data_IF_323644098349
#
_entry.id   IF_323644098349
#
_cell.length_a   1.000
_cell.length_b   1.000
_cell.length_c   1.000
_cell.angle_alpha   90.00
_cell.angle_beta   90.00
_cell.angle_gamma   90.00
#
_symmetry.space_group_name_H-M   'P 1'
#
loop_
_entity.id
_entity.type
_entity.pdbx_description
1 polymer ?
#
# COMPACT_ATOMS: atom_id res chain seq x y z
N UNK A 1 16.54 13.74 18.75
CA UNK A 1 17.33 13.25 17.49
C UNK A 1 16.48 12.05 16.62
N UNK A 2 15.40 12.53 15.52
CA UNK A 2 14.99 11.80 14.75
C UNK A 2 16.17 10.92 13.87
N UNK A 3 16.43 9.96 14.20
CA UNK A 3 17.63 9.19 13.18
C UNK A 3 16.20 9.15 11.54
N UNK A 4 16.96 9.99 11.17
CA UNK A 4 16.56 9.39 9.73
C UNK A 4 16.90 8.08 9.09
N UNK A 5 15.78 7.37 8.66
CA UNK A 5 16.34 6.15 8.44
C UNK A 5 17.17 5.26 7.12
N UNK A 6 17.59 4.66 7.85
CA UNK A 6 18.77 4.00 6.41
C UNK A 6 18.42 3.02 6.16
N UNK A 7 17.99 3.38 4.77
CA UNK A 7 17.55 1.95 4.00
C UNK A 7 18.40 0.91 3.43
N UNK A 8 18.31 -0.42 3.22
CA UNK A 8 19.22 -1.68 3.56
C UNK A 8 19.24 -1.53 1.30
N UNK A 9 20.86 -1.14 1.27
CA UNK A 9 20.44 -1.58 -0.61
C UNK A 9 21.25 -2.69 -0.99
N UNK A 10 20.57 -3.01 -2.00
CA UNK A 10 20.41 -4.57 -2.31
C UNK A 10 20.07 -4.33 -4.01
N UNK A 11 20.94 -4.09 -4.62
CA UNK A 11 21.30 -4.47 -6.07
C UNK A 11 20.51 -5.76 -6.92
N UNK A 12 20.15 -6.75 -6.51
CA UNK A 12 19.53 -7.25 -6.32
C UNK A 12 17.85 -7.57 -6.52
N UNK A 13 17.51 -6.59 -5.81
CA UNK A 13 15.90 -6.27 -5.57
C UNK A 13 15.58 -5.12 -6.44
N UNK A 14 14.30 -5.39 -6.86
CA UNK A 14 13.57 -3.96 -7.37
C UNK A 14 13.38 -2.86 -6.78
N UNK A 15 13.50 -1.62 -6.63
CA UNK A 15 13.55 -0.35 -6.10
C UNK A 15 11.82 0.30 -6.40
N UNK A 16 11.53 0.41 -5.03
CA UNK A 16 10.04 1.56 -4.83
C UNK A 16 10.33 2.50 -4.01
N UNK A 17 10.59 3.81 -4.20
CA UNK A 17 10.10 5.14 -3.68
C UNK A 17 8.97 4.94 -2.10
N UNK A 18 9.55 5.18 -0.92
CA UNK A 18 9.10 5.13 0.54
C UNK A 18 7.38 5.44 0.41
N UNK A 19 6.81 6.03 -0.53
CA UNK A 19 5.77 6.58 -0.34
C UNK A 19 4.88 5.77 -1.57
N UNK A 20 5.41 5.25 -2.19
CA UNK A 20 5.06 4.01 -3.56
C UNK A 20 5.01 2.77 -3.13
N UNK A 21 6.18 2.46 -1.85
CA UNK A 21 6.22 0.80 -1.14
C UNK A 21 4.86 1.09 -0.26
N UNK A 22 4.41 2.03 0.67
CA UNK A 22 3.25 1.88 1.86
C UNK A 22 2.25 1.51 0.30
N UNK A 23 2.36 2.16 -0.77
CA UNK A 23 0.82 1.78 -1.86
C UNK A 23 0.90 0.48 -2.12
N UNK A 24 1.68 -0.02 -2.61
CA UNK A 24 2.28 -1.10 -3.06
C UNK A 24 1.75 -2.14 -1.49
N UNK A 25 1.89 -1.88 -0.85
CA UNK A 25 1.54 -2.85 0.37
C UNK A 25 0.13 -2.77 0.84
N UNK A 26 -0.42 -1.64 0.32
CA UNK A 26 -2.23 -1.56 0.19
C UNK A 26 -2.35 -2.25 -0.58
N UNK A 27 -2.33 -2.26 -1.99
CA UNK A 27 -2.37 -3.11 -3.18
C UNK A 27 -2.49 -4.19 -2.83
N UNK A 28 -1.25 -5.03 -2.55
CA UNK A 28 -0.86 -6.66 -2.75
C UNK A 28 -1.12 -7.34 -1.20
N UNK A 29 -0.84 -6.92 -0.04
CA UNK A 29 -1.25 -7.31 0.96
C UNK A 29 -2.79 -7.04 1.58
N UNK A 30 -2.74 -8.22 2.77
CA UNK A 30 -3.67 -7.71 3.75
C UNK A 30 -3.39 -8.38 4.92
N UNK A 31 -2.00 -9.04 5.79
CA UNK A 31 -1.87 -9.08 6.92
C UNK A 31 -0.57 -8.56 6.98
N UNK A 32 -0.51 -7.83 8.45
CA UNK A 32 1.15 -7.75 8.61
C UNK A 32 2.35 -8.56 8.02
N UNK A 33 2.14 -9.51 8.20
CA UNK A 33 2.98 -10.44 7.85
C UNK A 33 3.65 -10.56 6.72
N UNK A 34 3.12 -10.03 5.62
CA UNK A 34 2.96 -9.87 4.65
C UNK A 34 3.84 -8.25 3.76
N UNK A 35 3.17 -7.32 5.33
CA UNK A 35 4.08 -5.80 4.51
C UNK A 35 5.36 -6.22 5.56
N UNK A 36 5.51 -6.98 6.35
CA UNK A 36 7.31 -7.26 6.89
C UNK A 36 7.42 -8.35 5.70
N UNK A 37 7.19 -8.83 5.10
CA UNK A 37 8.06 -9.74 4.08
C UNK A 37 8.26 -8.94 3.08
N UNK A 38 7.38 -8.09 2.49
CA UNK A 38 7.23 -6.96 1.74
C UNK A 38 8.84 -5.90 1.60
N UNK A 39 9.05 -5.88 2.71
CA UNK A 39 10.49 -4.95 3.16
C UNK A 39 11.49 -6.34 2.87
N UNK A 40 11.55 -7.23 2.56
CA UNK A 40 12.75 -7.68 2.12
C UNK A 40 12.84 -8.21 0.84
N UNK A 41 11.80 -7.69 -0.07
CA UNK A 41 11.55 -8.60 -0.92
C UNK A 41 11.89 -7.09 -2.13
N UNK A 42 11.82 -5.91 -1.63
CA UNK A 42 11.41 -4.75 -2.20
C UNK A 42 12.64 -3.88 -1.71
N UNK A 43 13.65 -3.34 -2.24
CA UNK A 43 14.85 -2.24 -1.52
C UNK A 43 13.29 -0.87 -1.60
N UNK A 44 13.88 0.13 -0.38
CA UNK A 44 12.70 1.26 -0.37
C UNK A 44 14.03 2.11 -0.17
N UNK A 45 13.32 3.45 -0.84
CA UNK A 45 14.31 4.51 -1.45
C UNK A 45 13.20 6.04 -1.08
N UNK A 46 14.14 6.74 -0.34
CA UNK A 46 13.50 8.30 0.54
C UNK A 46 14.34 8.63 1.20
N UNK A 47 13.53 9.67 2.40
CA UNK A 47 13.68 10.64 3.35
C UNK A 47 13.95 9.47 4.56
N UNK A 48 14.46 8.41 4.39
CA UNK A 48 14.34 7.13 6.07
C UNK A 48 12.99 7.09 6.61
N UNK A 49 11.88 6.94 6.16
CA UNK A 49 10.57 7.36 7.09
C UNK A 49 10.81 5.64 7.72
N UNK A 50 9.95 5.43 8.65
CA UNK A 50 9.74 4.11 9.37
C UNK A 50 7.96 4.08 9.24
N UNK A 51 7.48 3.20 9.35
CA UNK A 51 6.13 2.50 9.78
C UNK A 51 5.70 2.04 10.39
N UNK A 52 4.24 2.47 10.82
CA UNK A 52 3.58 1.36 11.64
C UNK A 52 2.27 1.01 10.68
N UNK A 53 2.33 -0.06 10.42
CA UNK A 53 1.47 -1.66 9.68
C UNK A 53 0.03 -1.83 11.39
N UNK A 54 -0.74 -2.18 10.84
CA UNK A 54 -1.66 -2.95 11.17
C UNK A 54 -2.89 -3.46 10.79
N UNK A 55 -3.09 -4.78 10.86
CA UNK A 55 -4.35 -5.34 10.23
C UNK A 55 -5.20 -5.21 10.86
N UNK A 56 -6.88 -6.10 10.25
CA UNK A 56 -8.07 -6.08 10.71
C UNK A 56 -8.17 -7.41 11.96
N UNK A 57 -6.98 -8.10 11.92
CA UNK A 57 -7.41 -9.18 13.71
C UNK A 57 -6.68 -8.39 14.48
N UNK A 58 -6.09 -6.98 14.12
CA UNK A 58 -5.24 -6.28 15.35
C UNK A 58 -4.16 -6.99 15.54
N UNK A 59 -3.33 -7.36 14.81
CA UNK A 59 -1.58 -7.26 15.02
C UNK A 59 -1.48 -6.04 14.45
N UNK A 60 -0.32 -5.49 14.88
CA UNK A 60 0.39 -4.76 14.88
C UNK A 60 1.76 -4.47 14.55
N UNK A 61 2.90 -4.15 13.51
CA UNK A 61 4.18 -3.63 13.74
C UNK A 61 4.58 -2.32 13.78
N UNK A 62 5.79 -2.16 14.23
CA UNK A 62 6.81 -0.88 13.55
C UNK A 62 7.43 -1.67 12.84
N UNK A 63 7.95 -0.98 11.74
CA UNK A 63 8.93 -1.63 10.69
C UNK A 63 10.15 -0.19 10.34
N UNK A 64 11.03 -0.35 11.02
CA UNK A 64 12.15 0.77 10.82
C UNK A 64 13.35 0.26 10.05
N UNK A 65 14.11 1.32 9.81
CA UNK A 65 15.15 0.86 9.07
C UNK A 65 16.08 1.08 9.47
N UNK A 66 17.34 0.77 10.09
CA UNK A 66 18.25 1.48 11.33
C UNK A 66 20.03 0.54 11.28
N UNK A 67 20.57 1.03 10.91
CA UNK A 67 22.16 0.86 10.45
C UNK A 67 22.40 0.00 8.91
N UNK A 68 21.18 0.64 8.60
CA UNK A 68 21.32 -0.45 6.98
C UNK A 68 20.22 -1.90 7.21
N UNK A 69 19.48 -1.98 8.32
CA UNK A 69 18.98 -3.14 8.36
C UNK A 69 17.49 -2.95 9.08
N UNK A 70 16.45 -3.93 8.39
CA UNK A 70 15.49 -3.96 8.86
C UNK A 70 15.22 -4.64 10.27
N UNK A 71 14.14 -3.78 10.90
CA UNK A 71 13.75 -3.55 12.36
C UNK A 71 12.92 -3.83 12.71
N UNK A 72 11.81 -4.98 13.30
CA UNK A 72 10.66 -4.94 13.18
C UNK A 72 10.30 -4.95 14.40
N UNK A 73 10.03 -4.17 15.57
CA UNK A 73 8.84 -4.19 16.43
C UNK A 73 7.29 -4.57 16.38
N UNK A 74 7.38 -5.77 16.88
CA UNK A 74 5.74 -6.39 17.21
C UNK A 74 5.10 -7.54 18.20
N UNK A 75 4.56 -7.88 18.38
CA UNK A 75 4.21 -8.68 19.43
C UNK A 75 4.47 -8.06 21.23
N UNK A 76 4.92 -9.64 21.77
CA UNK A 76 5.51 -9.55 22.69
C UNK A 76 6.62 -8.03 22.63
N UNK A 77 7.55 -7.81 21.83
CA UNK A 77 8.19 -6.52 21.70
C UNK A 77 7.87 -5.62 21.51
N UNK A 78 6.41 -5.29 21.59
CA UNK A 78 5.51 -4.27 21.01
C UNK A 78 4.11 -3.94 21.77
N UNK A 79 5.07 -3.68 23.28
CA UNK A 79 3.57 -3.62 24.44
C UNK A 79 2.39 -2.35 24.04
N UNK A 80 3.06 -1.74 23.59
CA UNK A 80 2.40 -0.15 23.35
C UNK A 80 2.46 -0.43 21.73
N UNK A 81 1.06 -0.88 21.16
CA UNK A 81 1.13 -0.19 19.60
C UNK A 81 0.92 1.00 19.26
N UNK A 82 1.97 1.20 18.86
CA UNK A 82 2.45 3.14 18.40
C UNK A 82 3.37 3.34 18.24
N UNK A 83 3.82 4.09 16.80
CA UNK A 83 4.47 4.60 16.76
C UNK A 83 4.78 6.53 16.38
N UNK A 84 6.06 6.92 16.89
CA UNK A 84 6.24 8.39 17.13
C UNK A 84 7.41 8.43 15.67
N UNK A 85 7.95 9.41 15.70
CA UNK A 85 9.16 10.06 15.55
C UNK A 85 10.24 9.66 16.00
N UNK A 86 10.58 8.76 16.80
CA UNK A 86 11.90 8.34 17.16
C UNK A 86 11.80 6.78 16.98
N UNK A 87 13.11 6.00 17.24
CA UNK A 87 12.89 4.86 17.56
C UNK A 87 11.85 3.82 18.36
N UNK A 88 11.23 2.89 17.98
CA UNK A 88 10.58 1.98 18.94
C UNK A 88 11.03 1.80 20.28
N UNK A 89 12.46 1.46 19.98
CA UNK A 89 13.00 0.96 21.09
C UNK A 89 13.29 2.13 22.21
N UNK A 90 13.73 3.31 21.71
CA UNK A 90 14.34 4.64 22.36
C UNK A 90 12.43 5.06 23.22
N UNK A 91 11.50 4.58 22.60
CA UNK A 91 10.44 5.13 23.45
C UNK A 91 10.03 4.73 24.43
N UNK A 92 10.49 2.78 24.03
CA UNK A 92 10.27 1.88 25.37
C UNK A 92 11.03 2.22 26.31
N UNK A 93 11.94 2.46 26.12
CA UNK A 93 13.23 3.31 27.29
C UNK A 93 12.84 4.24 27.87
N UNK A 94 11.76 5.47 27.33
CA UNK A 94 11.38 6.73 28.13
C UNK A 94 10.07 6.39 28.53
N UNK A 95 9.28 5.27 28.54
CA UNK A 95 8.40 4.63 28.72
C UNK A 95 8.53 4.12 30.56
N UNK A 96 9.70 3.62 30.71
CA UNK A 96 10.08 3.02 32.02
C UNK A 96 10.21 4.12 33.26
N UNK A 97 10.53 5.49 32.75
CA UNK A 97 10.77 6.32 33.66
C UNK A 97 8.98 6.95 34.68
N UNK A 98 8.26 6.63 33.52
CA UNK A 98 6.99 6.71 34.13
C UNK A 98 6.09 5.54 35.11
N UNK A 99 5.03 6.08 36.04
CA UNK A 99 4.26 4.89 37.32
C UNK A 99 3.31 4.59 35.79
N UNK A 100 3.31 2.94 36.56
CA UNK A 100 2.43 2.32 35.66
C UNK A 100 3.23 1.26 35.01
N UNK A 101 4.54 1.68 34.55
CA UNK A 101 5.25 1.04 33.58
C UNK A 101 6.85 1.26 34.22
N UNK A 102 7.20 1.03 35.15
CA UNK A 102 7.83 0.65 36.00
C UNK A 102 8.98 1.72 36.88
N UNK A 103 8.57 3.31 36.40
CA UNK A 103 9.32 4.09 36.85
C UNK A 103 8.25 4.94 38.09
N UNK A 104 9.00 6.38 38.18
CA UNK A 104 8.30 7.00 39.70
C UNK A 104 7.84 8.39 39.02
N UNK A 105 8.04 8.54 37.71
CA UNK A 105 7.43 9.83 37.35
C UNK A 105 6.18 9.75 37.07
N UNK A 106 4.92 10.93 37.99
CA UNK A 106 3.87 10.84 37.12
C UNK A 106 3.49 11.38 35.88
N UNK A 107 2.85 10.38 34.90
CA UNK A 107 2.34 10.90 33.23
C UNK A 107 1.33 11.52 33.76
N UNK A 108 1.69 13.20 33.41
CA UNK A 108 0.63 14.08 32.92
C UNK A 108 0.00 14.15 31.66
N UNK A 109 -1.08 13.59 31.07
CA UNK A 109 -1.46 14.09 30.07
C UNK A 109 -1.85 15.24 29.09
N UNK A 110 -1.82 16.23 30.25
CA UNK A 110 -2.24 17.72 29.91
C UNK A 110 -0.43 18.44 29.74
N UNK A 111 0.33 17.91 30.10
CA UNK A 111 1.54 17.92 30.13
C UNK A 111 1.84 18.01 28.40
N UNK A 112 2.98 18.90 27.47
CA UNK A 112 3.27 18.95 26.57
C UNK A 112 4.77 18.53 26.21
N UNK A 113 5.34 18.06 27.64
CA UNK A 113 6.27 17.58 27.71
C UNK A 113 6.58 16.31 28.28
N UNK A 114 5.35 15.38 28.20
CA UNK A 114 5.33 14.40 28.52
C UNK A 114 5.45 13.40 26.93
N UNK A 115 5.94 12.56 26.79
CA UNK A 115 6.14 11.88 25.49
C UNK A 115 4.99 11.29 25.18
N UNK A 116 4.66 11.63 23.86
CA UNK A 116 3.25 11.31 23.13
C UNK A 116 3.09 9.66 23.43
N UNK A 117 4.25 9.00 23.46
CA UNK A 117 4.27 7.44 23.31
C UNK A 117 3.66 7.19 24.64
N UNK A 118 4.16 7.52 25.92
CA UNK A 118 3.98 7.27 27.10
C UNK A 118 2.52 7.69 27.38
N UNK A 119 1.62 9.09 26.63
CA UNK A 119 0.50 9.44 26.85
C UNK A 119 -0.50 8.27 26.07
N UNK A 120 -0.45 8.05 24.89
CA UNK A 120 -0.79 6.70 24.49
C UNK A 120 -0.20 5.22 25.00
N UNK A 121 0.29 4.98 25.61
CA UNK A 121 0.55 3.68 26.74
C UNK A 121 -0.42 4.00 27.62
N UNK A 122 -0.52 5.21 28.57
CA UNK A 122 -1.99 5.10 29.63
C UNK A 122 -2.94 5.37 29.12
N UNK A 123 -3.49 6.01 27.90
CA UNK A 123 -4.50 5.67 27.32
C UNK A 123 -4.76 4.44 26.88
N UNK A 124 -4.31 3.53 26.42
CA UNK A 124 -4.16 2.57 25.81
C UNK A 124 -4.96 1.24 26.95
N UNK A 125 -3.68 1.66 28.25
CA UNK A 125 -3.84 0.47 29.51
C UNK A 125 -5.59 0.94 29.91
N UNK A 126 -5.76 2.38 29.77
CA UNK A 126 -6.95 2.91 30.82
C UNK A 126 -8.26 2.81 29.98
N UNK A 127 -7.99 2.53 28.60
CA UNK A 127 -9.25 2.42 28.18
C UNK A 127 -10.29 1.49 28.56
N UNK A 128 -11.52 1.60 28.28
CA UNK A 128 -12.64 1.04 29.23
C UNK A 128 -13.67 0.66 27.77
N UNK A 129 -14.02 -0.73 27.13
CA UNK A 129 -14.69 -0.78 26.14
C UNK A 129 -16.29 0.16 25.96
N UNK A 130 -17.00 -0.11 26.79
CA UNK A 130 -17.88 0.78 27.13
C UNK A 130 -17.82 2.27 26.21
N UNK A 131 -16.81 2.77 26.09
CA UNK A 131 -16.46 3.90 25.16
C UNK A 131 -16.62 3.74 23.90
N UNK A 132 -17.43 4.62 22.92
CA UNK A 132 -17.33 4.78 21.49
C UNK A 132 -15.87 4.89 20.91
N UNK A 133 -15.50 4.20 20.82
CA UNK A 133 -13.98 3.49 20.06
C UNK A 133 -13.45 4.94 19.09
N UNK A 134 -14.49 5.88 18.34
CA UNK A 134 -14.21 6.65 17.87
C UNK A 134 -14.07 8.15 18.06
N UNK A 135 -15.00 8.05 18.99
CA UNK A 135 -14.51 9.25 19.77
C UNK A 135 -13.18 9.42 20.35
N UNK A 136 -13.48 8.34 21.30
CA UNK A 136 -11.88 7.57 22.33
C UNK A 136 -10.58 7.98 21.08
N UNK A 137 -10.70 7.44 19.65
CA UNK A 137 -9.55 7.68 19.26
C UNK A 137 -9.27 9.00 18.61
N UNK A 138 -10.52 9.70 18.75
CA UNK A 138 -9.90 11.64 18.14
C UNK A 138 -9.60 11.96 20.08
N UNK A 139 -9.94 11.62 20.68
CA UNK A 139 -9.60 12.37 22.26
C UNK A 139 -7.88 11.74 22.58
N UNK A 140 -7.68 10.49 22.18
CA UNK A 140 -6.07 9.95 22.01
C UNK A 140 -5.55 11.52 21.11
N UNK A 141 -6.02 11.07 19.84
CA UNK A 141 -5.36 12.47 19.14
C UNK A 141 -5.41 13.77 19.52
N UNK A 142 -6.14 14.34 20.04
CA UNK A 142 -6.31 15.71 20.80
C UNK A 142 -4.82 15.52 21.45
N UNK A 143 -5.45 14.43 22.80
CA UNK A 143 -3.90 14.29 23.75
C UNK A 143 -2.93 14.43 23.64
N UNK A 144 -2.81 13.82 22.02
CA UNK A 144 -1.27 13.74 21.79
C UNK A 144 -0.66 15.08 21.14
N UNK A 145 -1.19 16.45 21.24
CA UNK A 145 -0.75 17.25 20.82
C UNK A 145 0.41 17.57 21.67
N UNK A 146 1.65 18.43 20.97
CA UNK A 146 2.98 19.25 21.92
C UNK A 146 2.24 20.63 21.95
N UNK A 147 3.29 21.11 20.76
CA UNK A 147 2.85 22.70 20.90
C UNK A 147 1.91 23.34 19.97
N UNK A 148 2.13 22.31 18.78
CA UNK A 148 1.06 22.65 17.79
C UNK A 148 -0.66 21.88 17.56
N UNK A 149 -1.46 22.09 16.38
CA UNK A 149 -2.34 22.01 16.39
C UNK A 149 -2.13 20.82 14.90
N UNK A 150 -2.39 19.46 14.87
CA UNK A 150 -1.81 18.84 14.02
C UNK A 150 -2.79 19.70 12.87
N UNK A 151 -2.32 20.05 11.55
CA UNK A 151 -2.88 20.40 10.23
C UNK A 151 -4.13 18.93 9.79
N UNK A 152 -3.95 17.96 10.37
CA UNK A 152 -5.25 16.53 9.70
C UNK A 152 -5.32 15.66 11.24
N UNK A 153 -6.34 14.62 11.12
CA UNK A 153 -6.04 13.59 11.64
C UNK A 153 -7.46 12.97 11.13
N UNK A 154 -6.41 11.31 11.34
CA UNK A 154 -7.25 10.72 10.68
C UNK A 154 -7.68 9.11 11.59
N UNK A 155 -8.26 8.72 11.58
CA UNK A 155 -8.71 7.30 12.24
C UNK A 155 -9.22 6.25 11.28
N UNK A 156 -8.49 5.10 11.49
CA UNK A 156 -8.91 4.35 10.35
C UNK A 156 -9.42 2.91 11.31
N UNK A 157 -11.35 3.24 11.07
CA UNK A 157 -11.96 1.77 12.03
C UNK A 157 -11.87 0.69 11.12
N UNK A 158 -10.46 -0.08 11.48
CA UNK A 158 -10.43 -1.19 10.27
C UNK A 158 -10.88 -2.40 10.24
N UNK A 159 -11.68 -2.45 11.49
CA UNK A 159 -12.84 -3.60 11.68
C UNK A 159 -14.26 -3.44 11.02
N UNK A 160 -14.75 -2.21 11.20
CA UNK A 160 -15.94 -1.96 10.44
C UNK A 160 -15.62 -0.91 9.03
N UNK A 161 -14.07 -1.13 8.33
CA UNK A 161 -13.97 -0.48 7.50
C UNK A 161 -14.46 0.93 6.78
N UNK A 162 -14.29 1.82 8.43
CA UNK A 162 -14.67 3.16 8.21
C UNK A 162 -13.71 3.95 8.39
N UNK A 163 -13.51 5.01 7.45
CA UNK A 163 -12.13 5.74 7.70
C UNK A 163 -12.97 7.24 8.37
N UNK A 164 -12.31 7.57 9.24
CA UNK A 164 -12.87 9.43 10.01
C UNK A 164 -11.93 10.09 9.64
N UNK A 165 -11.91 11.41 9.55
CA UNK A 165 -11.02 12.30 9.24
C UNK A 165 -11.11 13.51 9.53
N UNK A 166 -10.65 14.64 9.54
CA UNK A 166 -10.81 16.53 9.84
C UNK A 166 -9.63 16.98 9.24
N UNK A 167 -9.71 18.09 9.28
CA UNK A 167 -8.55 18.97 8.89
C UNK A 167 -8.68 20.16 10.55
N UNK A 168 -7.57 20.53 10.29
CA UNK A 168 -7.16 21.56 11.25
C UNK A 168 -8.37 23.55 11.33
N UNK A 169 -8.47 23.42 9.92
CA UNK A 169 -9.47 24.59 9.70
C UNK A 169 -10.61 24.07 9.22
N UNK A 170 -11.26 22.76 8.85
CA UNK A 170 -12.61 21.93 9.04
C UNK A 170 -12.50 21.50 9.68
N UNK A 171 -13.28 21.36 11.11
CA UNK A 171 -12.47 20.41 12.15
C UNK A 171 -14.08 19.35 12.46
N UNK A 172 -15.21 19.75 11.85
CA UNK A 172 -16.33 18.58 11.54
C UNK A 172 -15.94 17.28 11.31
N UNK A 173 -15.78 15.93 11.65
CA UNK A 173 -15.17 14.47 11.24
C UNK A 173 -15.93 14.17 10.10
N UNK A 174 -15.57 14.50 9.27
CA UNK A 174 -16.20 13.15 8.27
C UNK A 174 -15.79 11.66 7.55
N UNK A 175 -16.18 10.80 7.25
CA UNK A 175 -16.32 9.46 7.22
C UNK A 175 -16.72 8.95 5.67
N UNK A 176 -16.33 7.93 5.52
CA UNK A 176 -16.37 7.02 4.07
C UNK A 176 -16.24 5.19 5.08
N UNK A 177 -17.24 4.81 4.18
CA UNK A 177 -17.77 3.77 4.31
C UNK A 177 -16.90 2.97 3.32
N UNK A 178 -15.92 1.71 3.55
CA UNK A 178 -14.94 1.40 2.28
C UNK A 178 -16.11 0.27 1.64
N UNK A 179 -16.96 -0.52 2.27
CA UNK A 179 -17.93 -1.63 2.01
C UNK A 179 -18.74 -0.46 0.68
N UNK A 180 -18.78 1.14 0.85
CA UNK A 180 -19.40 1.40 -0.21
C UNK A 180 -18.87 1.90 -1.39
N UNK A 181 -17.52 1.95 -1.41
CA UNK A 181 -16.55 2.26 -2.71
C UNK A 181 -17.01 0.84 -3.36
N UNK A 182 -16.95 0.27 -4.92
CA UNK A 182 -16.61 -0.25 -5.94
C UNK A 182 -15.31 0.04 -5.81
N UNK A 183 -14.43 -1.30 -5.96
CA UNK A 183 -13.01 -1.46 -5.97
C UNK A 183 -12.82 -2.08 -7.40
N UNK A 184 -13.88 -2.38 -8.45
CA UNK A 184 -13.52 -2.96 -9.28
C UNK A 184 -13.05 -1.90 -10.43
N UNK A 185 -12.49 -3.03 -11.31
CA UNK A 185 -11.71 -2.15 -12.70
C UNK A 185 -12.65 -1.76 -13.75
N UNK A 186 -13.95 -1.10 -12.83
CA UNK A 186 -14.94 -0.72 -13.94
C UNK A 186 -15.11 0.93 -13.68
N UNK A 187 -14.26 1.18 -12.51
CA UNK A 187 -15.19 2.65 -12.24
C UNK A 187 -13.72 3.82 -12.54
N UNK A 188 -13.31 4.77 -13.14
CA UNK A 188 -12.36 5.74 -13.47
C UNK A 188 -11.82 5.41 -11.38
N UNK A 189 -10.53 5.93 -11.24
CA UNK A 189 -9.53 6.70 -9.92
C UNK A 189 -10.40 7.76 -9.73
N UNK A 190 -10.84 7.77 -8.02
CA UNK A 190 -11.69 9.01 -7.59
C UNK A 190 -10.65 10.13 -6.24
N UNK A 191 -10.85 10.98 -6.39
CA UNK A 191 -10.37 11.95 -5.93
C UNK A 191 -11.27 12.98 -5.26
N UNK A 192 -10.97 13.12 -3.78
CA UNK A 192 -11.46 14.19 -3.14
C UNK A 192 -10.70 14.70 -2.32
N UNK A 193 -10.78 16.44 -2.31
CA UNK A 193 -9.99 17.20 -1.47
C UNK A 193 -10.52 17.20 -0.16
N UNK A 194 -9.53 16.81 0.59
CA UNK A 194 -9.79 16.16 2.23
C UNK A 194 -10.07 17.33 3.19
N UNK A 195 -9.93 18.78 2.63
CA UNK A 195 -9.82 20.18 3.53
C UNK A 195 -11.62 20.23 3.14
N UNK A 196 -12.51 19.54 2.71
CA UNK A 196 -13.25 20.05 2.65
C UNK A 196 -14.18 20.46 3.75
N UNK A 197 -15.86 21.14 3.48
CA UNK A 197 -15.97 21.94 4.38
C UNK A 197 -17.33 21.00 5.31
N UNK A 198 -17.63 20.71 4.34
CA UNK A 198 -18.64 19.45 5.01
C UNK A 198 -18.24 18.83 5.43
N UNK A 199 -18.88 17.91 7.32
CA UNK A 199 -18.88 16.87 7.75
C UNK A 199 -19.38 15.92 7.40
N UNK A 200 -19.66 14.83 8.35
CA UNK A 200 -20.09 13.35 7.86
C UNK A 200 -20.00 12.85 6.92
N UNK A 201 -20.82 12.15 5.93
CA UNK A 201 -20.47 11.10 5.07
C UNK A 201 -20.30 12.07 3.75
N UNK A 202 -19.14 11.91 3.27
CA UNK A 202 -18.38 12.62 2.31
C UNK A 202 -18.31 11.55 1.23
N UNK A 203 -18.49 10.52 0.92
CA UNK A 203 -18.58 9.58 -0.33
C UNK A 203 -19.26 9.96 -1.58
N UNK A 204 -20.22 10.81 -1.48
CA UNK A 204 -20.20 11.11 -2.78
C UNK A 204 -20.22 12.90 -3.40
N UNK A 205 -19.27 13.38 -2.52
CA UNK A 205 -17.83 14.10 -2.96
C UNK A 205 -16.93 13.82 -4.02
N UNK A 206 -16.81 12.62 -3.90
CA UNK A 206 -15.47 11.95 -4.38
C UNK A 206 -16.09 12.53 -5.98
N UNK A 207 -15.41 12.59 -7.23
CA UNK A 207 -15.49 12.82 -8.01
C UNK A 207 -13.93 11.99 -9.01
N UNK A 208 -14.06 11.81 -10.41
CA UNK A 208 -13.02 11.14 -10.71
C UNK A 208 -11.82 12.11 -11.37
N UNK A 209 -10.66 11.63 -11.20
CA UNK A 209 -9.84 12.21 -10.82
C UNK A 209 -9.15 12.27 -12.14
N UNK A 210 -8.78 13.98 -12.17
CA UNK A 210 -8.01 14.11 -13.72
C UNK A 210 -6.70 15.01 -13.27
N UNK A 211 -5.90 15.29 -14.22
CA UNK A 211 -4.59 15.53 -14.25
C UNK A 211 -4.88 17.28 -14.09
N UNK A 212 -6.26 17.82 -15.07
CA UNK A 212 -6.42 18.98 -14.97
C UNK A 212 -6.63 19.63 -13.18
N UNK A 213 -7.31 18.37 -12.69
CA UNK A 213 -7.95 18.43 -11.13
C UNK A 213 -6.61 18.68 -10.08
N UNK A 214 -5.96 17.56 -10.98
CA UNK A 214 -4.80 17.75 -9.52
C UNK A 214 -3.44 18.93 -9.81
N UNK A 215 -3.52 19.38 -11.22
CA UNK A 215 -2.96 20.97 -11.27
C UNK A 215 -3.86 21.57 -10.50
N UNK A 216 -4.81 21.94 -10.75
CA UNK A 216 -5.57 23.05 -9.95
C UNK A 216 -5.41 23.15 -8.46
N UNK A 217 -5.47 21.45 -7.63
CA UNK A 217 -5.15 21.33 -6.14
C UNK A 217 -4.22 21.65 -6.44
N UNK A 218 -2.58 21.39 -6.65
CA UNK A 218 -1.01 21.55 -6.76
C UNK A 218 -1.01 23.00 -6.63
N UNK A 219 -1.36 23.82 -7.75
CA UNK A 219 -1.52 25.11 -7.85
C UNK A 219 -1.69 25.97 -6.64
N UNK A 220 -3.64 25.74 -6.51
CA UNK A 220 -4.30 26.58 -5.46
C UNK A 220 -4.24 26.11 -3.83
N UNK A 221 -3.83 24.99 -3.47
CA UNK A 221 -3.93 24.66 -2.19
C UNK A 221 -2.48 23.80 -1.63
N UNK A 222 -1.35 23.48 -2.71
CA UNK A 222 -0.04 22.81 -2.38
C UNK A 222 1.15 24.11 -2.51
N UNK A 223 1.00 25.33 -3.55
CA UNK A 223 1.91 26.15 -3.55
C UNK A 223 2.13 26.93 -2.39
N UNK A 224 0.85 27.28 -1.73
CA UNK A 224 0.74 28.63 -1.00
C UNK A 224 1.22 28.40 0.63
N UNK A 225 1.27 26.60 0.82
CA UNK A 225 1.85 26.02 2.21
C UNK A 225 2.50 25.91 2.23
N UNK A 226 3.66 25.77 1.18
CA UNK A 226 4.88 25.49 1.24
C UNK A 226 6.25 26.63 0.78
N UNK A 227 7.42 26.99 0.74
CA UNK A 227 8.48 27.85 0.31
C UNK A 227 8.18 26.97 -1.56
N UNK A 228 8.66 27.88 -2.63
CA UNK A 228 8.95 27.41 -3.73
C UNK A 228 9.82 26.29 -3.85
N UNK A 229 10.92 26.55 -3.14
CA UNK A 229 12.31 25.67 -3.13
C UNK A 229 11.69 24.09 -2.65
N UNK A 230 10.87 24.01 -2.19
CA UNK A 230 10.26 22.81 -1.63
C UNK A 230 9.98 21.66 -3.10
N UNK A 231 9.36 22.47 -3.96
CA UNK A 231 9.05 22.04 -5.33
C UNK A 231 9.72 22.12 -6.35
N UNK A 232 11.09 22.76 -6.33
CA UNK A 232 11.80 23.08 -7.20
C UNK A 232 13.29 22.50 -6.85
N UNK A 233 13.28 21.71 -5.98
CA UNK A 233 14.12 20.36 -5.90
C UNK A 233 14.63 19.68 -6.80
N UNK A 234 15.85 19.95 -7.04
CA UNK A 234 16.69 19.49 -8.45
C UNK A 234 16.80 20.16 -9.90
N UNK A 235 16.46 21.28 -9.42
CA UNK A 235 16.57 22.60 -10.68
C UNK A 235 15.32 22.76 -11.60
N UNK A 236 13.99 21.62 -11.28
CA UNK A 236 12.89 21.85 -12.01
C UNK A 236 11.70 23.08 -12.00
N UNK A 237 11.32 23.47 -12.71
CA UNK A 237 10.49 24.35 -12.81
C UNK A 237 9.17 23.98 -12.43
N UNK A 238 8.19 24.85 -11.95
CA UNK A 238 6.93 24.93 -10.84
C UNK A 238 6.34 24.42 -11.88
N UNK A 239 6.12 24.47 -12.78
CA UNK A 239 5.37 23.52 -14.47
C UNK A 239 5.80 22.35 -14.55
N UNK A 240 6.94 22.20 -14.41
CA UNK A 240 7.83 20.85 -14.82
C UNK A 240 7.15 19.87 -13.45
N UNK A 241 7.05 20.45 -12.44
CA UNK A 241 6.49 19.72 -11.08
C UNK A 241 5.25 19.58 -11.58
N UNK A 242 4.52 20.25 -11.67
CA UNK A 242 2.70 20.18 -11.94
C UNK A 242 2.91 19.12 -13.14
N UNK A 243 3.67 19.06 -14.26
CA UNK A 243 3.24 18.64 -15.03
C UNK A 243 3.68 16.48 -14.48
N UNK A 244 4.51 16.98 -14.00
CA UNK A 244 5.25 15.23 -13.38
C UNK A 244 4.42 14.79 -12.34
N UNK A 245 3.50 15.32 -11.56
CA UNK A 245 2.84 15.05 -10.49
C UNK A 245 1.42 15.04 -10.70
N UNK A 246 1.06 15.57 -12.03
CA UNK A 246 0.05 15.53 -12.34
C UNK A 246 -0.50 14.40 -13.34
N UNK A 247 0.50 14.04 -14.14
CA UNK A 247 0.60 12.87 -15.45
C UNK A 247 1.53 11.72 -15.16
N UNK A 248 1.73 11.82 -13.39
CA UNK A 248 2.27 10.42 -13.39
C UNK A 248 2.29 8.94 -13.57
N UNK A 249 1.02 8.80 -13.45
CA UNK A 249 0.14 7.52 -13.75
C UNK A 249 -0.14 7.49 -15.61
N UNK A 250 0.15 8.46 -16.64
CA UNK A 250 -0.27 8.39 -17.81
C UNK A 250 0.52 7.42 -18.64
N UNK A 251 1.78 7.49 -17.78
CA UNK A 251 2.98 6.60 -18.47
C UNK A 251 1.85 4.95 -18.59
N UNK A 252 1.79 4.14 -17.66
CA UNK A 252 1.15 2.88 -17.64
C UNK A 252 0.00 2.92 -18.38
N UNK A 253 -0.76 3.78 -19.32
CA UNK A 253 -1.52 3.51 -20.24
C UNK A 253 -0.93 3.49 -21.66
N UNK A 254 0.36 3.91 -21.41
CA UNK A 254 1.32 3.83 -23.21
C UNK A 254 1.51 2.36 -23.66
N UNK A 255 1.29 2.10 -25.23
CA UNK A 255 1.38 0.58 -25.32
C UNK A 255 2.87 0.29 -24.93
N UNK A 256 3.83 1.07 -25.66
CA UNK A 256 5.15 0.76 -25.22
C UNK A 256 5.34 0.52 -23.82
N UNK A 257 4.83 0.79 -22.81
CA UNK A 257 5.30 0.26 -21.34
C UNK A 257 4.16 -1.29 -21.06
N UNK A 258 3.34 -1.33 -22.05
CA UNK A 258 2.64 -2.35 -21.83
C UNK A 258 2.83 -3.83 -22.82
N UNK A 259 3.99 -4.03 -22.17
CA UNK A 259 4.92 -5.44 -23.17
C UNK A 259 4.16 -6.28 -22.92
N UNK A 260 3.67 -6.47 -21.64
CA UNK A 260 2.91 -7.58 -21.46
C UNK A 260 1.94 -7.87 -22.16
N UNK A 261 0.96 -7.11 -22.58
CA UNK A 261 -0.05 -7.19 -23.30
C UNK A 261 -0.34 -7.52 -24.23
N UNK A 262 -0.99 -8.77 -24.79
CA UNK A 262 -1.45 -9.75 -26.39
C UNK A 262 -1.62 -11.14 -25.36
N UNK A 263 -1.30 -11.98 -26.54
CA UNK A 263 -1.51 -13.40 -26.57
C UNK A 263 -0.65 -13.95 -26.44
N UNK A 264 -0.34 -15.27 -25.86
CA UNK A 264 1.02 -15.72 -25.36
C UNK A 264 0.73 -17.37 -25.59
N UNK A 265 1.53 -18.19 -26.51
CA UNK A 265 1.16 -19.82 -26.51
C UNK A 265 2.41 -20.58 -26.59
N UNK A 266 2.05 -21.24 -25.97
CA UNK A 266 3.86 -22.43 -25.97
C UNK A 266 3.85 -22.87 -27.46
N UNK A 267 4.71 -23.46 -28.10
CA UNK A 267 4.80 -24.31 -29.53
C UNK A 267 3.61 -25.20 -29.56
N UNK A 268 3.37 -25.05 -30.42
CA UNK A 268 2.33 -26.83 -30.89
C UNK A 268 3.55 -28.00 -31.62
N UNK A 269 4.94 -27.61 -31.86
CA UNK A 269 5.48 -28.34 -32.49
C UNK A 269 6.34 -29.58 -31.28
N UNK A 270 6.12 -29.06 -30.42
CA UNK A 270 6.59 -29.94 -28.99
C UNK A 270 5.94 -31.12 -28.72
N UNK A 271 6.50 -32.17 -28.17
CA UNK A 271 5.41 -33.24 -27.37
C UNK A 271 4.05 -33.55 -27.49
N UNK A 272 3.53 -34.47 -28.17
CA UNK A 272 2.24 -34.74 -28.17
C UNK A 272 1.19 -34.76 -27.15
N UNK A 273 2.39 -34.97 -25.74
CA UNK A 273 1.55 -34.75 -24.48
C UNK A 273 1.59 -33.94 -23.42
N UNK A 274 2.21 -33.00 -24.48
CA UNK A 274 2.40 -31.49 -23.24
C UNK A 274 1.23 -30.70 -23.38
N UNK A 275 0.93 -29.76 -22.22
CA UNK A 275 -0.42 -29.07 -22.30
C UNK A 275 -0.16 -27.93 -22.64
N UNK A 276 -1.51 -27.63 -23.89
CA UNK A 276 -1.39 -26.36 -24.52
C UNK A 276 -2.03 -25.37 -23.43
N UNK A 277 -1.17 -24.12 -23.47
CA UNK A 277 -1.46 -22.97 -22.62
C UNK A 277 -1.88 -21.79 -23.57
N UNK A 278 -2.77 -21.13 -23.55
CA UNK A 278 -2.85 -19.65 -24.04
C UNK A 278 -3.07 -18.74 -23.28
N UNK A 279 -1.98 -17.86 -23.02
CA UNK A 279 -2.83 -16.85 -22.00
C UNK A 279 -2.94 -15.24 -22.62
N UNK A 280 -3.90 -14.80 -22.50
CA UNK A 280 -4.08 -13.42 -22.86
C UNK A 280 -4.14 -12.29 -21.92
N UNK A 281 -3.55 -11.61 -22.04
CA UNK A 281 -3.68 -10.20 -21.49
C UNK A 281 -3.85 -9.11 -22.04
N UNK A 282 -4.90 -8.10 -21.49
CA UNK A 282 -5.68 -6.95 -21.69
C UNK A 282 -5.51 -5.91 -21.33
N UNK A 283 -5.90 -4.92 -21.48
CA UNK A 283 -5.60 -3.76 -20.85
C UNK A 283 -6.38 -2.08 -21.38
N UNK A 284 -7.54 -2.08 -19.88
CA UNK A 284 -8.18 -0.38 -20.61
C UNK A 284 -7.63 0.01 -19.89
N UNK A 285 -6.42 1.54 -20.44
CA UNK A 285 -5.82 2.35 -19.92
C UNK A 285 -4.90 1.95 -19.49
N UNK A 286 -5.17 2.43 -17.87
CA UNK A 286 -3.53 1.75 -16.62
C UNK A 286 -4.51 0.34 -15.97
N UNK A 287 -5.88 -0.08 -16.80
CA UNK A 287 -5.94 -1.28 -16.25
C UNK A 287 -5.56 -2.52 -16.73
N UNK A 288 -5.04 -3.22 -15.68
CA UNK A 288 -5.07 -4.66 -16.59
C UNK A 288 -5.68 -6.14 -16.07
N UNK A 289 -5.52 -7.09 -17.22
CA UNK A 289 -7.25 -8.03 -16.89
C UNK A 289 -6.32 -9.24 -18.20
N UNK A 290 -7.22 -10.73 -17.92
CA UNK A 290 -6.75 -11.38 -18.74
C UNK A 290 -7.77 -12.55 -18.41
N UNK A 291 -7.43 -13.38 -19.81
CA UNK A 291 -8.21 -14.99 -19.43
C UNK A 291 -6.87 -15.90 -19.54
N UNK A 292 -6.74 -17.07 -19.70
CA UNK A 292 -5.98 -18.09 -19.43
C UNK A 292 -6.96 -19.41 -20.21
N UNK A 293 -6.72 -20.28 -20.84
CA UNK A 293 -7.06 -21.36 -21.08
C UNK A 293 -6.19 -22.46 -21.40
N UNK A 294 -6.19 -23.47 -20.76
CA UNK A 294 -5.56 -25.20 -20.88
C UNK A 294 -6.50 -25.71 -21.36
N UNK A 295 -5.74 -26.41 -22.58
CA UNK A 295 -6.18 -27.99 -23.16
C UNK A 295 -6.68 -28.83 -22.55
N UNK A 296 -6.63 -29.22 -21.50
CA UNK A 296 -7.41 -30.19 -20.24
C UNK A 296 -8.64 -29.64 -20.09
N UNK A 297 -9.26 -28.49 -20.45
CA UNK A 297 -10.74 -27.91 -19.20
C UNK A 297 -11.17 -27.88 -21.11
N UNK A 298 -11.13 -28.72 -21.65
CA UNK A 298 -12.59 -28.48 -23.34
C UNK A 298 -12.44 -27.14 -24.00
N UNK A 299 -11.26 -26.48 -23.82
CA UNK A 299 -11.64 -24.97 -24.73
C UNK A 299 -12.44 -23.74 -23.88
N UNK A 300 -12.32 -24.22 -22.48
CA UNK A 300 -12.50 -23.31 -21.69
C UNK A 300 -11.97 -22.01 -21.45
N UNK A 301 -11.85 -20.93 -21.56
CA UNK A 301 -11.54 -19.77 -20.85
C UNK A 301 -11.53 -19.44 -19.34
N UNK A 302 -10.48 -18.89 -18.44
CA UNK A 302 -10.86 -18.34 -17.10
C UNK A 302 -10.42 -16.89 -16.89
N UNK A 303 -10.98 -16.26 -16.62
CA UNK A 303 -10.22 -14.89 -15.93
C UNK A 303 -9.68 -15.21 -15.23
N UNK A 304 -8.37 -14.44 -15.09
CA UNK A 304 -7.29 -14.42 -14.21
C UNK A 304 -7.15 -13.45 -12.74
N UNK A 305 -6.65 -14.09 -11.77
CA UNK A 305 -7.32 -12.75 -10.72
C UNK A 305 -5.77 -12.62 -9.82
N UNK A 306 -5.98 -11.67 -9.36
CA UNK A 306 -4.18 -11.60 -8.56
C UNK A 306 -3.41 -11.32 -8.94
N UNK A 307 -3.34 -10.82 -9.85
CA UNK A 307 -2.23 -10.16 -11.02
C UNK A 307 -0.91 -9.31 -10.31
N UNK A 308 0.28 -9.97 -10.15
CA UNK A 308 1.29 -9.05 -9.77
C UNK A 308 2.21 -8.82 -10.76
N UNK A 309 2.70 -7.96 -11.42
CA UNK A 309 3.51 -7.89 -12.32
C UNK A 309 4.89 -6.91 -12.08
N UNK A 310 6.13 -7.20 -10.82
CA UNK A 310 7.33 -6.87 -10.59
C UNK A 310 7.98 -7.06 -11.78
N UNK A 311 8.63 -6.22 -12.08
CA UNK A 311 10.16 -5.55 -13.08
C UNK A 311 9.51 -6.51 -14.07
N UNK A 312 10.07 -7.83 -14.57
CA UNK A 312 9.72 -8.97 -15.13
C UNK A 312 9.07 -10.28 -15.03
N UNK A 313 8.71 -10.14 -13.21
CA UNK A 313 8.41 -10.74 -13.21
C UNK A 313 7.02 -11.16 -13.02
N UNK A 314 5.63 -12.10 -13.53
CA UNK A 314 4.51 -11.61 -13.66
C UNK A 314 4.17 -13.14 -12.94
N UNK A 315 2.98 -12.87 -11.59
CA UNK A 315 2.30 -13.73 -11.06
C UNK A 315 0.99 -13.66 -11.11
N UNK A 316 0.08 -14.32 -11.39
CA UNK A 316 -1.45 -14.38 -11.19
C UNK A 316 -1.70 -16.04 -10.86
N UNK A 317 -3.15 -15.71 -10.66
CA UNK A 317 -4.25 -17.13 -10.25
C UNK A 317 -5.23 -17.30 -10.93
N UNK A 318 -5.92 -18.24 -10.97
CA UNK A 318 -7.23 -18.36 -11.91
C UNK A 318 -7.68 -19.60 -11.23
N UNK A 319 -9.48 -19.66 -11.44
CA UNK A 319 -10.18 -20.86 -10.47
C UNK A 319 -10.28 -21.66 -11.79
N UNK A 320 -10.38 -22.73 -11.96
CA UNK A 320 -10.71 -23.87 -13.05
C UNK A 320 -11.67 -24.52 -12.98
N UNK A 321 -12.24 -25.21 -14.56
CA UNK A 321 -13.35 -26.32 -14.16
C UNK A 321 -12.32 -27.59 -14.16
N UNK A 322 -11.50 -27.68 -13.90
CA UNK A 322 -10.57 -29.01 -13.86
C UNK A 322 -10.71 -29.96 -12.89
N UNK A 323 -11.46 -31.20 -13.32
CA UNK A 323 -11.56 -32.01 -12.13
C UNK A 323 -10.58 -32.22 -11.27
N UNK A 324 -9.05 -32.62 -11.82
CA UNK A 324 -7.94 -32.38 -10.88
C UNK A 324 -7.87 -31.57 -10.03
N UNK A 325 -7.97 -30.35 -10.31
CA UNK A 325 -7.17 -29.25 -9.61
C UNK A 325 -8.59 -27.90 -9.86
N UNK A 326 -8.70 -27.36 -8.87
CA UNK A 326 -9.89 -25.78 -8.37
C UNK A 326 -9.04 -25.12 -8.76
N UNK A 327 -8.05 -24.51 -8.51
CA UNK A 327 -6.79 -23.45 -8.56
C UNK A 327 -5.73 -24.19 -9.29
N UNK A 328 -5.29 -22.91 -9.64
CA UNK A 328 -3.72 -22.32 -10.19
C UNK A 328 -3.14 -20.99 -10.05
N UNK A 329 -1.81 -21.17 -9.75
CA UNK A 329 -1.01 -19.94 -9.75
C UNK A 329 0.19 -20.31 -10.58
N UNK A 330 -0.20 -19.21 -11.42
CA UNK A 330 1.26 -19.06 -12.35
C UNK A 330 2.22 -18.33 -12.18
N UNK A 331 3.61 -18.48 -12.07
CA UNK A 331 4.74 -17.69 -12.02
C UNK A 331 5.36 -17.40 -13.26
N UNK A 332 5.55 -16.13 -13.89
CA UNK A 332 6.09 -16.35 -15.44
C UNK A 332 7.26 -15.54 -15.02
N UNK A 333 8.25 -15.17 -15.95
CA UNK A 333 8.91 -14.18 -16.12
C UNK A 333 9.06 -13.80 -17.75
N UNK A 334 9.27 -12.27 -17.91
CA UNK A 334 8.88 -11.82 -19.28
C UNK A 334 10.21 -11.29 -19.29
N UNK A 335 10.11 -11.85 -20.76
CA UNK A 335 11.65 -11.79 -21.79
C UNK A 335 11.31 -11.24 -22.93
N UNK A 336 10.87 -10.10 -23.26
CA UNK A 336 10.83 -9.48 -24.58
C UNK A 336 9.29 -10.49 -25.06
N UNK A 337 9.71 -11.27 -26.14
CA UNK A 337 8.42 -12.28 -26.91
C UNK A 337 8.48 -13.46 -26.15
N UNK A 338 9.32 -13.65 -25.02
CA UNK A 338 9.49 -14.99 -24.55
C UNK A 338 8.77 -15.26 -23.48
N UNK A 339 8.20 -15.62 -22.32
CA UNK A 339 7.73 -15.99 -21.03
C UNK A 339 7.86 -17.39 -20.99
N UNK A 340 8.26 -17.28 -20.08
CA UNK A 340 8.94 -18.70 -19.22
C UNK A 340 7.72 -18.74 -18.14
N UNK A 341 6.83 -19.70 -18.05
CA UNK A 341 6.10 -19.96 -16.66
C UNK A 341 5.25 -21.25 -16.02
N UNK A 342 5.70 -20.96 -14.89
CA UNK A 342 5.46 -22.30 -14.04
C UNK A 342 4.28 -22.56 -13.87
N UNK A 343 3.89 -23.49 -13.65
CA UNK A 343 2.17 -23.98 -13.44
C UNK A 343 1.88 -24.79 -12.38
N UNK A 344 1.68 -23.76 -11.12
CA UNK A 344 1.44 -24.77 -9.79
C UNK A 344 -0.47 -25.02 -9.64
N UNK A 345 -0.92 -26.03 -9.11
CA UNK A 345 -1.69 -26.37 -8.54
C UNK A 345 -1.72 -27.12 -6.88
N UNK A 346 -2.78 -26.87 -6.35
CA UNK A 346 -3.04 -26.97 -4.82
C UNK A 346 -2.36 -27.69 -4.58
N UNK A 347 -1.71 -29.08 -4.80
CA UNK A 347 -0.87 -30.61 -4.26
C UNK A 347 0.15 -31.09 -5.43
N UNK A 348 -0.29 -30.57 -6.74
CA UNK A 348 0.89 -30.96 -7.62
C UNK A 348 1.82 -29.72 -8.30
N UNK A 349 2.90 -29.68 -8.97
CA UNK A 349 3.57 -29.36 -9.76
C UNK A 349 3.32 -29.41 -10.91
N UNK A 350 2.87 -28.50 -12.06
CA UNK A 350 2.24 -29.06 -13.36
C UNK A 350 4.00 -29.00 -14.90
N UNK A 351 5.17 -27.96 -14.35
CA UNK A 351 5.92 -27.90 -14.83
C UNK A 351 6.15 -26.72 -15.41
N UNK A 352 7.36 -26.24 -16.04
CA UNK A 352 7.29 -24.64 -16.62
C UNK A 352 7.10 -24.98 -17.97
N UNK A 353 6.58 -24.00 -18.57
CA UNK A 353 6.22 -23.95 -20.34
C UNK A 353 7.17 -22.62 -20.99
N UNK A 354 7.19 -22.66 -21.78
CA UNK A 354 7.56 -21.61 -22.40
C UNK A 354 6.85 -21.00 -23.76
N UNK A 355 6.21 -19.99 -23.47
CA UNK A 355 5.06 -19.01 -24.19
C UNK A 355 5.91 -17.90 -24.70
N UNK A 356 4.89 -17.64 -26.35
CA UNK A 356 5.85 -16.93 -27.34
C UNK A 356 4.58 -15.98 -27.31
N UNK A 357 4.82 -14.95 -27.94
CA UNK A 357 3.47 -13.88 -28.40
C UNK A 357 3.61 -13.75 -29.69
N UNK A 358 2.09 -14.14 -30.02
CA UNK A 358 1.05 -15.04 -31.31
C UNK A 358 1.63 -14.08 -32.49
N UNK A 359 2.13 -12.93 -32.06
CA UNK A 359 2.64 -12.40 -33.33
C UNK A 359 3.81 -12.33 -34.13
N UNK A 360 4.45 -13.68 -33.42
CA UNK A 360 5.57 -14.43 -34.28
C UNK A 360 5.64 -15.78 -34.03
N UNK A 361 4.56 -16.61 -33.93
CA UNK A 361 4.72 -18.08 -34.08
C UNK A 361 4.10 -18.35 -35.49
#
# INVERSE_FOLDING_TARGET
MNEDGDYPQNDSLPILYELNWMQYILDNYSTVEEAIRCAYEIEVEGPGKHFFVGDAQGNCAAIAFIDSQIVVNRDQIMPVPGLFNTPYNRELELLKYYKGFGGLYEPDLSDPRVPRFVKTAVMIRDYEPTQDIVNYGFEMLDTLKVWDVPEWSILFDVRKRNVYFKTRVNPEIKNISMDEIDFSNNIPVMILNMDIEEGRDVLNQFHPYTNEKMRDFTEKSMFPILPEEAFTLGEITLDEYLERTSTHNDAAALTEKQCFKGVWKNNPDKEADEMEIILKLETKDDAVFGQISLSVDAGKSFEIEHIHLIGNNLKFTFETSWKRNKFFEIEARINNNEKTATLYGIEDNFGSYLLFKDNQL
#
